data_IF_589781522457
#
_entry.id   IF_589781522457
#
_cell.length_a   1.000
_cell.length_b   1.000
_cell.length_c   1.000
_cell.angle_alpha   90.00
_cell.angle_beta   90.00
_cell.angle_gamma   90.00
#
_symmetry.space_group_name_H-M   'P 1'
#
loop_
_entity.id
_entity.type
_entity.pdbx_description
1 polymer ?
#
# COMPACT_ATOMS: atom_id res chain seq x y z
N UNK A 1 22.48 7.86 -17.86
CA UNK A 1 20.79 8.28 -17.32
C UNK A 1 20.17 7.48 -18.08
N UNK A 2 19.33 6.83 -17.93
CA UNK A 2 18.49 6.38 -19.01
C UNK A 2 16.92 6.92 -18.90
N UNK A 3 17.02 8.02 -19.67
CA UNK A 3 15.43 8.80 -19.69
C UNK A 3 14.17 8.33 -19.55
N UNK A 4 14.03 7.10 -20.22
CA UNK A 4 12.64 6.46 -20.21
C UNK A 4 12.64 5.97 -18.55
N UNK A 5 13.37 5.36 -18.13
CA UNK A 5 12.86 5.10 -16.69
C UNK A 5 12.45 6.24 -16.01
N UNK A 6 12.66 7.65 -16.30
CA UNK A 6 12.46 8.81 -15.41
C UNK A 6 10.97 9.17 -15.78
N UNK A 7 10.83 8.97 -17.42
CA UNK A 7 9.12 8.98 -17.78
C UNK A 7 8.61 7.91 -17.36
N UNK A 8 8.19 6.81 -17.81
CA UNK A 8 8.02 5.98 -17.11
C UNK A 8 7.45 6.01 -15.33
N UNK A 9 8.41 6.22 -14.72
CA UNK A 9 8.37 6.70 -13.10
C UNK A 9 7.72 7.80 -12.66
N UNK A 10 7.39 9.21 -13.67
CA UNK A 10 6.92 10.13 -13.14
C UNK A 10 5.06 9.72 -14.17
N UNK A 11 5.33 9.43 -14.90
CA UNK A 11 3.42 9.08 -15.99
C UNK A 11 2.94 7.79 -15.15
N UNK A 12 3.66 6.71 -13.97
CA UNK A 12 3.00 5.70 -13.08
C UNK A 12 2.36 6.81 -11.47
N UNK A 13 3.67 7.71 -11.79
CA UNK A 13 3.33 8.64 -10.27
C UNK A 13 1.93 9.38 -10.28
N UNK A 14 1.58 9.75 -11.45
CA UNK A 14 0.95 10.80 -12.09
C UNK A 14 -0.96 9.81 -11.79
N UNK A 15 -0.64 8.79 -12.69
CA UNK A 15 -1.85 7.58 -12.56
C UNK A 15 -1.89 7.83 -11.23
N UNK A 16 -1.27 7.33 -10.81
CA UNK A 16 -1.43 6.81 -8.99
C UNK A 16 -1.90 8.08 -8.24
N UNK A 17 -1.87 8.87 -8.40
CA UNK A 17 -2.03 9.89 -7.84
C UNK A 17 -3.55 11.04 -8.49
N UNK A 18 -3.77 9.96 -9.63
CA UNK A 18 -4.87 10.14 -9.78
C UNK A 18 -6.34 9.14 -9.55
N UNK A 19 -5.50 7.83 -9.46
CA UNK A 19 -6.21 6.30 -8.96
C UNK A 19 -6.75 6.98 -7.61
N UNK A 20 -5.65 7.49 -6.50
CA UNK A 20 -6.11 7.46 -5.48
C UNK A 20 -7.06 8.55 -4.93
N UNK A 21 -7.07 9.69 -5.64
CA UNK A 21 -8.49 10.88 -5.77
C UNK A 21 -9.61 10.33 -6.28
N UNK A 22 -9.56 8.72 -7.06
CA UNK A 22 -10.66 8.20 -7.81
C UNK A 22 -11.39 7.37 -6.55
N UNK A 23 -10.26 6.55 -5.98
CA UNK A 23 -10.57 6.06 -5.13
C UNK A 23 -11.18 6.40 -3.43
N UNK A 24 -10.99 7.54 -3.76
CA UNK A 24 -11.33 8.64 -2.28
C UNK A 24 -12.66 8.99 -2.79
N UNK A 25 -12.97 9.30 -4.11
CA UNK A 25 -14.41 9.37 -4.49
C UNK A 25 -15.50 8.34 -4.06
N UNK A 26 -14.66 7.37 -4.51
CA UNK A 26 -15.70 5.97 -4.01
C UNK A 26 -15.88 5.86 -2.96
N UNK A 27 -15.85 6.45 -1.84
CA UNK A 27 -15.50 6.24 -0.30
C UNK A 27 -14.62 4.79 0.08
N UNK A 28 -14.21 4.37 -0.26
CA UNK A 28 -12.93 3.17 -0.50
C UNK A 28 -11.94 3.09 0.24
N UNK A 29 -11.92 4.63 0.54
CA UNK A 29 -10.43 5.82 1.31
C UNK A 29 -10.71 6.20 2.07
N UNK A 30 -10.28 5.82 3.42
CA UNK A 30 -10.54 7.23 4.30
C UNK A 30 -9.66 8.50 4.27
N UNK A 31 -10.29 9.21 4.73
CA UNK A 31 -9.39 10.58 4.44
C UNK A 31 -8.20 10.77 5.04
N UNK A 32 -7.25 10.56 5.76
CA UNK A 32 -6.63 9.42 6.44
C UNK A 32 -5.49 8.86 5.37
N UNK A 33 -6.25 7.83 4.70
CA UNK A 33 -5.55 7.18 3.99
C UNK A 33 -4.83 7.51 2.91
N UNK A 34 -5.93 8.67 2.01
CA UNK A 34 -5.55 9.65 1.00
C UNK A 34 -4.99 10.26 1.25
N UNK A 35 -4.31 10.97 2.00
CA UNK A 35 -3.20 11.76 2.59
C UNK A 35 -1.95 11.05 3.00
N UNK A 36 -1.93 9.76 3.43
CA UNK A 36 -0.49 9.05 3.67
C UNK A 36 -0.32 8.85 2.20
N UNK A 37 -1.22 8.32 1.00
CA UNK A 37 -1.06 7.69 -0.21
C UNK A 37 -0.57 9.13 -1.16
N UNK A 38 -1.18 9.73 -1.31
CA UNK A 38 -0.85 11.36 -1.67
C UNK A 38 0.70 11.89 -1.17
N UNK A 39 1.08 11.69 0.11
CA UNK A 39 2.67 12.27 0.41
C UNK A 39 3.21 11.24 -0.01
N UNK A 40 3.13 9.76 0.22
CA UNK A 40 3.71 8.85 -0.70
C UNK A 40 4.47 8.83 -2.17
N UNK A 41 3.25 8.94 -2.69
CA UNK A 41 3.11 9.44 -4.20
C UNK A 41 4.11 10.84 -4.78
N UNK A 42 3.98 11.61 -3.78
CA UNK A 42 4.97 13.18 -3.86
C UNK A 42 6.15 13.25 -3.38
N UNK A 43 6.64 11.95 -2.15
CA UNK A 43 7.87 11.89 -2.22
C UNK A 43 8.68 11.05 -2.86
N UNK A 44 7.97 10.17 -3.93
CA UNK A 44 8.34 9.00 -5.09
C UNK A 44 8.60 9.68 -6.21
N UNK A 45 7.66 10.73 -6.52
CA UNK A 45 8.30 11.73 -7.40
C UNK A 45 9.51 12.95 -6.75
N UNK A 46 9.71 13.62 -6.14
CA UNK A 46 10.80 14.24 -5.47
C UNK A 46 12.18 13.22 -5.71
N UNK A 47 12.23 12.25 -5.08
CA UNK A 47 12.96 11.51 -5.10
C UNK A 47 13.50 11.18 -6.21
N UNK A 48 12.38 10.90 -7.35
CA UNK A 48 12.58 10.15 -8.87
C UNK A 48 13.39 12.00 -9.55
N UNK A 49 13.05 12.93 -9.34
CA UNK A 49 13.68 13.61 -9.97
C UNK A 49 14.85 14.36 -9.38
N UNK A 50 14.75 14.42 -7.86
CA UNK A 50 16.17 14.68 -7.09
C UNK A 50 16.52 13.54 -6.81
N UNK A 51 17.59 12.45 -7.45
CA UNK A 51 17.93 11.33 -6.58
C UNK A 51 19.55 11.64 -5.94
N UNK A 52 19.72 12.66 -5.61
CA UNK A 52 20.97 13.32 -4.70
C UNK A 52 20.60 13.88 -3.39
N UNK A 53 19.04 13.44 -3.15
CA UNK A 53 18.81 13.65 -1.87
C UNK A 53 19.08 12.03 -0.85
N UNK A 54 19.04 11.28 -1.90
CA UNK A 54 19.39 9.50 -1.17
C UNK A 54 21.25 9.19 -1.23
N UNK A 55 21.95 10.07 -1.93
CA UNK A 55 23.53 10.08 -2.11
C UNK A 55 24.38 10.05 -0.57
N UNK A 56 23.76 10.62 0.28
CA UNK A 56 24.07 10.33 1.60
C UNK A 56 23.95 9.20 2.34
N UNK A 57 22.65 8.49 1.70
CA UNK A 57 22.43 7.61 2.57
C UNK A 57 22.91 6.31 2.05
N UNK A 58 22.84 6.56 0.76
CA UNK A 58 23.78 5.51 -0.19
C UNK A 58 24.96 4.77 0.51
N UNK A 59 25.61 5.73 0.32
CA UNK A 59 26.60 6.08 0.89
C UNK A 59 27.40 5.34 2.09
N UNK A 60 26.71 5.78 3.31
CA UNK A 60 26.89 4.57 4.03
C UNK A 60 26.15 3.25 4.05
N UNK A 61 25.12 3.18 3.32
CA UNK A 61 24.88 1.71 3.57
C UNK A 61 25.55 0.70 2.34
N UNK A 62 27.00 1.22 1.41
CA UNK A 62 27.70 0.86 0.45
C UNK A 62 26.73 0.07 -0.63
N UNK A 63 25.66 1.30 -1.06
CA UNK A 63 24.64 0.71 -2.51
C UNK A 63 25.33 1.62 -3.68
N UNK A 64 25.08 0.39 -4.50
CA UNK A 64 26.36 1.03 -5.61
C UNK A 64 25.29 2.10 -6.65
N UNK A 65 24.18 2.16 -6.36
CA UNK A 65 22.89 3.26 -6.98
C UNK A 65 22.16 3.19 -5.94
N UNK A 66 21.52 4.85 -5.80
CA UNK A 66 20.29 5.45 -5.22
C UNK A 66 18.97 4.51 -5.49
N UNK A 67 18.46 4.04 -6.76
CA UNK A 67 17.90 2.85 -7.21
C UNK A 67 17.49 1.69 -6.20
N UNK A 68 18.49 0.82 -6.44
CA UNK A 68 18.58 -0.22 -5.82
C UNK A 68 18.47 -0.57 -4.24
N UNK A 69 18.70 0.43 -3.43
CA UNK A 69 18.25 1.03 -2.33
C UNK A 69 16.49 1.31 -1.88
N UNK A 70 16.09 1.99 -2.68
CA UNK A 70 14.64 2.40 -3.28
C UNK A 70 14.08 1.04 -3.65
N UNK A 71 14.07 0.12 -4.44
CA UNK A 71 13.59 -1.18 -4.68
C UNK A 71 13.53 -2.17 -3.61
N UNK A 72 14.67 -2.03 -2.88
CA UNK A 72 14.78 -2.76 -1.64
C UNK A 72 13.86 -2.35 -0.38
N UNK A 73 13.73 -1.11 -0.27
CA UNK A 73 12.71 -0.49 1.10
C UNK A 73 11.25 -0.70 0.48
N UNK A 74 10.88 -0.12 -1.07
CA UNK A 74 9.55 -0.63 -1.60
C UNK A 74 9.44 -2.32 -1.25
N UNK A 75 10.42 -3.15 -1.57
CA UNK A 75 9.73 -4.45 -1.63
C UNK A 75 9.46 -4.94 -0.01
N UNK A 76 10.67 -4.13 0.77
CA UNK A 76 10.01 -4.34 2.46
C UNK A 76 9.16 -3.89 2.60
N UNK A 77 8.46 -3.11 2.44
CA UNK A 77 7.29 -2.09 2.71
C UNK A 77 5.87 -2.61 2.08
N UNK A 78 6.38 -3.45 0.97
CA UNK A 78 4.75 -3.95 0.09
C UNK A 78 4.85 -5.49 0.97
N UNK A 79 6.29 -6.15 1.51
CA UNK A 79 5.84 -7.18 2.06
C UNK A 79 4.97 -7.48 3.21
N UNK A 80 5.52 -6.01 4.23
CA UNK A 80 4.88 -5.96 5.29
C UNK A 80 3.52 -5.21 5.29
N UNK A 81 3.24 -4.74 3.91
CA UNK A 81 1.60 -4.19 3.86
C UNK A 81 1.03 -5.44 3.28
N UNK A 82 1.57 -6.64 2.42
CA UNK A 82 0.54 -7.56 2.32
C UNK A 82 1.08 -8.80 3.28
N UNK A 83 1.48 -8.81 4.46
CA UNK A 83 1.54 -9.64 5.67
C UNK A 83 0.48 -8.73 6.67
N UNK A 84 0.40 -7.62 6.72
CA UNK A 84 -0.67 -7.19 7.64
C UNK A 84 -2.04 -7.07 6.72
N UNK A 85 -2.58 -7.17 5.15
CA UNK A 85 -3.30 -7.04 4.98
C UNK A 85 -4.08 -8.95 4.99
N UNK A 86 -2.88 -9.34 4.50
CA UNK A 86 -3.41 -11.05 4.95
C UNK A 86 -4.12 -11.45 6.12
N UNK A 87 -3.20 -10.76 7.08
CA UNK A 87 -3.42 -10.54 8.73
C UNK A 87 -5.02 -10.24 9.11
N UNK A 88 -5.16 -9.18 8.42
CA UNK A 88 -6.16 -8.24 8.35
C UNK A 88 -7.95 -9.53 7.93
N UNK A 89 -6.91 -10.37 6.77
CA UNK A 89 -8.17 -10.91 5.67
C UNK A 89 -8.63 -12.10 6.97
N UNK A 90 -7.29 -12.48 7.54
CA UNK A 90 -7.74 -13.80 7.97
C UNK A 90 -8.84 -13.72 9.07
N UNK A 91 -8.66 -12.47 9.74
CA UNK A 91 -9.01 -12.43 11.11
C UNK A 91 -11.10 -11.81 11.14
N UNK A 92 -10.85 -11.20 9.52
CA UNK A 92 -12.39 -10.94 9.08
C UNK A 92 -12.79 -12.27 8.67
N UNK A 93 -12.37 -13.18 7.74
CA UNK A 93 -12.81 -14.45 7.81
C UNK A 93 -13.16 -15.57 9.17
N UNK A 94 -11.89 -15.47 9.97
CA UNK A 94 -12.44 -15.81 11.13
C UNK A 94 -14.08 -15.69 12.15
N UNK A 95 -14.06 -13.91 12.32
CA UNK A 95 -15.06 -13.36 12.61
C UNK A 95 -16.45 -13.77 11.52
N UNK A 96 -16.24 -13.85 10.76
CA UNK A 96 -17.62 -13.91 9.78
C UNK A 96 -18.06 -15.29 9.91
N UNK A 97 -17.12 -16.27 10.07
CA UNK A 97 -17.59 -17.78 10.05
C UNK A 97 -18.14 -17.71 12.05
N UNK A 98 -17.76 -17.26 12.61
CA UNK A 98 -18.25 -17.32 14.25
C UNK A 98 -19.78 -16.80 13.65
N UNK A 99 -20.04 -15.47 13.28
CA UNK A 99 -21.40 -14.71 13.15
C UNK A 99 -21.97 -15.97 12.27
N UNK A 100 -21.98 -16.69 11.19
CA UNK A 100 -22.77 -17.89 10.63
C UNK A 100 -23.43 -18.64 11.63
N UNK A 101 -22.00 -19.46 12.82
CA UNK A 101 -21.95 -20.33 13.46
C UNK A 101 -23.11 -19.70 14.67
N UNK A 102 -23.48 -18.58 15.15
CA UNK A 102 -24.16 -18.08 16.12
C UNK A 102 -25.67 -18.12 15.62
N UNK A 103 -25.61 -17.26 14.20
CA UNK A 103 -26.63 -17.09 13.26
C UNK A 103 -27.60 -18.39 13.22
N UNK A 104 -26.58 -19.51 12.48
CA UNK A 104 -26.70 -21.07 12.89
C UNK A 104 -27.33 -21.60 14.18
N UNK A 105 -27.08 -21.52 14.97
CA UNK A 105 -27.64 -21.87 16.16
C UNK A 105 -28.68 -21.34 16.88
N UNK A 106 -29.21 -19.46 16.98
CA UNK A 106 -30.19 -18.95 17.19
C UNK A 106 -31.32 -19.54 16.53
N UNK A 107 -31.11 -19.51 14.82
CA UNK A 107 -32.19 -19.81 14.19
C UNK A 107 -32.64 -21.52 14.28
N UNK A 108 -31.59 -22.50 15.12
CA UNK A 108 -31.96 -23.71 15.36
C UNK A 108 -32.80 -23.70 16.49
N UNK A 109 -32.63 -22.98 17.45
CA UNK A 109 -33.53 -22.99 18.77
C UNK A 109 -34.89 -21.97 18.66
N UNK A 110 -34.96 -21.90 17.98
CA UNK A 110 -36.49 -20.85 17.47
C UNK A 110 -37.53 -21.36 16.70
N UNK A 111 -36.48 -22.36 16.18
CA UNK A 111 -37.60 -24.07 15.53
C UNK A 111 -37.51 -24.87 16.66
N UNK A 112 -38.25 -25.11 17.74
CA UNK A 112 -38.54 -26.54 18.33
C UNK A 112 -39.02 -27.15 17.62
N UNK A 113 -38.41 -28.28 16.76
CA UNK A 113 -39.57 -29.45 16.35
C UNK A 113 -40.02 -29.73 18.10
#
# INVERSE_FOLDING_TARGET
>A
MLLGIQIVAVCFALTMLYLTNLYYKRKELTRKELVFWQALWIALLGITIFPSILDPIVEQLHFNRALDLLVVLAFIFLTVLSFVTYAKVKRTDERMRLLVQRLAKERAKERPR
#
